data_IF_776106481950
#
_entry.id   IF_776106481950
#
_cell.length_a   1.000
_cell.length_b   1.000
_cell.length_c   1.000
_cell.angle_alpha   90.00
_cell.angle_beta   90.00
_cell.angle_gamma   90.00
#
_symmetry.space_group_name_H-M   'P 1'
#
loop_
_entity.id
_entity.type
_entity.pdbx_description
1 polymer ?
#
# COMPACT_ATOMS: atom_id res chain seq x y z
N UNK A 1 16.18 4.18 11.82
CA UNK A 1 15.24 4.07 12.83
C UNK A 1 14.13 4.81 12.53
N UNK A 2 12.91 4.62 13.03
CA UNK A 2 11.95 5.31 13.23
C UNK A 2 11.47 5.78 13.89
N UNK A 3 10.98 7.10 14.80
CA UNK A 3 10.16 7.37 16.00
C UNK A 3 8.79 6.60 16.10
N UNK A 4 8.63 5.16 15.94
CA UNK A 4 7.18 5.16 15.80
C UNK A 4 7.24 3.37 16.81
N UNK A 5 6.56 3.25 17.39
CA UNK A 5 5.92 2.75 18.26
C UNK A 5 4.93 1.32 17.16
N UNK A 6 4.77 0.32 16.95
CA UNK A 6 3.65 -0.31 16.23
C UNK A 6 3.87 -1.87 16.06
N UNK A 7 2.49 -1.95 15.78
CA UNK A 7 2.26 -3.76 15.79
C UNK A 7 1.59 -3.85 14.31
N UNK A 8 1.88 -5.16 13.80
CA UNK A 8 0.79 -5.56 12.80
C UNK A 8 -0.33 -6.94 13.06
N UNK A 9 -1.35 -6.63 12.59
CA UNK A 9 -2.56 -7.38 12.70
C UNK A 9 -2.47 -8.19 11.57
N UNK A 10 -2.45 -9.34 10.97
CA UNK A 10 -3.09 -10.14 9.65
C UNK A 10 -4.77 -10.32 10.01
N UNK A 11 -5.26 -10.04 8.75
CA UNK A 11 -6.74 -11.21 8.86
C UNK A 11 -6.76 -11.59 7.60
N UNK A 12 -6.17 -11.59 7.32
CA UNK A 12 -6.43 -12.51 5.84
C UNK A 12 -4.85 -12.96 4.83
N UNK A 13 -4.50 -14.12 4.28
CA UNK A 13 -5.18 -15.30 4.40
C UNK A 13 -5.66 -15.84 6.22
N UNK A 14 -5.15 -15.37 6.43
CA UNK A 14 -4.78 -16.21 7.77
C UNK A 14 -4.74 -15.15 9.14
N UNK A 15 -5.76 -15.05 9.98
CA UNK A 15 -5.83 -14.05 11.23
C UNK A 15 -5.34 -14.65 12.26
N UNK A 16 -3.65 -13.38 12.59
CA UNK A 16 -3.38 -13.61 14.19
C UNK A 16 -3.96 -12.86 14.77
N UNK A 17 -5.20 -12.54 15.02
CA UNK A 17 -5.91 -11.58 15.81
C UNK A 17 -5.51 -12.30 17.16
N UNK A 18 -5.68 -13.41 17.72
CA UNK A 18 -5.67 -14.15 18.79
C UNK A 18 -4.10 -14.37 19.30
N UNK A 19 -3.34 -14.48 18.34
CA UNK A 19 -1.98 -14.82 18.84
C UNK A 19 -1.24 -13.23 19.28
N UNK A 20 -1.99 -12.03 19.09
CA UNK A 20 -0.85 -11.23 19.50
C UNK A 20 -1.23 -10.74 21.31
N UNK A 21 -0.38 -10.68 22.03
CA UNK A 21 -0.33 -10.53 23.10
C UNK A 21 -1.21 -9.17 23.67
N UNK A 22 -1.40 -8.81 24.84
CA UNK A 22 -2.06 -7.49 25.63
C UNK A 22 -3.20 -6.61 24.87
N UNK A 23 -3.66 -7.53 23.75
CA UNK A 23 -5.23 -7.01 23.56
C UNK A 23 -6.25 -7.96 24.20
N UNK A 24 -6.98 -6.84 24.63
CA UNK A 24 -8.26 -7.56 25.78
C UNK A 24 -9.50 -7.82 24.18
N UNK A 25 -10.69 -8.54 24.75
CA UNK A 25 -11.31 -9.15 23.76
C UNK A 25 -12.09 -8.50 23.32
N UNK A 26 -12.30 -7.18 23.99
CA UNK A 26 -13.58 -6.00 23.51
C UNK A 26 -12.39 -5.88 22.29
N UNK A 27 -11.06 -5.03 22.10
CA UNK A 27 -10.30 -4.49 21.18
C UNK A 27 -10.19 -5.68 19.88
N UNK A 28 -9.86 -6.99 20.09
CA UNK A 28 -9.77 -8.30 19.46
C UNK A 28 -11.27 -7.68 18.54
N UNK A 29 -12.87 -8.21 18.80
CA UNK A 29 -14.03 -8.25 18.61
C UNK A 29 -14.20 -6.71 17.86
N UNK A 30 -14.09 -5.97 18.32
CA UNK A 30 -13.84 -4.31 17.11
C UNK A 30 -12.95 -4.36 16.32
N UNK A 31 -11.65 -4.84 16.44
CA UNK A 31 -10.90 -4.36 14.97
C UNK A 31 -11.25 -5.98 13.92
N UNK A 32 -11.87 -6.73 14.13
CA UNK A 32 -12.25 -7.81 13.53
C UNK A 32 -13.45 -7.56 12.74
N UNK A 33 -14.37 -6.51 13.21
CA UNK A 33 -15.76 -5.85 12.46
C UNK A 33 -15.23 -5.05 12.29
N UNK A 34 -13.65 -3.94 12.12
CA UNK A 34 -13.12 -2.98 11.48
C UNK A 34 -12.57 -3.62 10.06
N UNK A 35 -12.54 -4.41 10.68
CA UNK A 35 -11.64 -5.32 9.49
C UNK A 35 -12.06 -5.65 8.24
N UNK A 36 -13.21 -6.02 8.51
CA UNK A 36 -14.18 -6.65 7.63
C UNK A 36 -14.42 -5.41 7.12
N UNK A 37 -14.92 -4.45 7.41
CA UNK A 37 -15.97 -3.19 6.75
C UNK A 37 -14.57 -2.94 5.78
N UNK A 38 -13.39 -2.65 6.76
CA UNK A 38 -12.62 -2.05 5.58
C UNK A 38 -12.21 -2.70 4.23
N UNK A 39 -12.20 -3.82 4.69
CA UNK A 39 -12.18 -5.18 3.31
C UNK A 39 -12.91 -4.75 2.24
N UNK A 40 -13.93 -4.59 2.51
CA UNK A 40 -15.21 -4.22 1.81
C UNK A 40 -15.00 -3.30 1.32
N UNK A 41 -15.23 -2.45 1.75
CA UNK A 41 -14.44 -0.80 1.67
C UNK A 41 -13.65 -0.68 0.67
N UNK A 42 -12.45 -1.71 0.99
CA UNK A 42 -11.37 -1.89 -0.47
C UNK A 42 -11.79 -2.11 -1.70
N UNK A 43 -12.70 -3.41 -1.55
CA UNK A 43 -12.93 -4.36 -2.62
C UNK A 43 -13.94 -3.12 -3.58
N UNK A 44 -14.62 -2.43 -2.93
CA UNK A 44 -15.67 -1.60 -3.30
C UNK A 44 -15.33 -0.49 -4.19
N UNK A 45 -14.21 0.47 -3.80
CA UNK A 45 -12.98 1.49 -4.41
C UNK A 45 -12.05 0.46 -5.65
N UNK A 46 -11.49 -0.74 -5.36
CA UNK A 46 -11.53 -1.34 -6.29
C UNK A 46 -12.04 -0.96 -7.50
N UNK A 47 -13.46 -1.11 -7.31
CA UNK A 47 -14.21 -1.22 -8.68
C UNK A 47 -14.57 -0.23 -9.29
N UNK A 48 -15.03 0.98 -8.39
CA UNK A 48 -14.79 2.07 -8.91
C UNK A 48 -13.21 2.49 -9.67
N UNK A 49 -11.79 2.13 -9.65
CA UNK A 49 -11.31 2.44 -9.81
C UNK A 49 -11.09 1.44 -11.25
N UNK A 50 -11.44 0.45 -11.25
CA UNK A 50 -11.58 -0.34 -12.81
C UNK A 50 -12.82 0.26 -13.42
N UNK A 51 -13.61 1.14 -13.10
CA UNK A 51 -15.03 1.94 -13.98
C UNK A 51 -14.03 2.64 -14.10
N UNK A 52 -13.15 3.42 -13.71
CA UNK A 52 -12.54 4.82 -14.01
C UNK A 52 -11.32 4.49 -15.31
N UNK A 53 -10.98 3.12 -15.43
CA UNK A 53 -9.96 2.89 -16.05
C UNK A 53 -10.75 2.22 -17.43
N UNK A 54 -11.87 2.02 -17.40
CA UNK A 54 -12.69 1.24 -18.02
C UNK A 54 -12.24 -0.11 -18.16
N UNK A 55 -12.00 -0.82 -17.43
CA UNK A 55 -12.00 -2.35 -16.60
C UNK A 55 -13.33 -2.40 -16.85
N UNK A 56 -13.27 -4.51 -16.80
CA UNK A 56 -14.32 -5.14 -16.42
C UNK A 56 -14.35 -4.96 -14.97
N UNK A 57 -15.86 -5.18 -14.29
CA UNK A 57 -16.03 -4.86 -12.83
C UNK A 57 -15.29 -6.21 -12.28
N UNK A 58 -14.73 -6.17 -10.93
CA UNK A 58 -13.87 -7.03 -10.45
C UNK A 58 -12.48 -7.76 -10.82
N UNK A 59 -11.80 -6.55 -11.77
CA UNK A 59 -10.66 -6.54 -12.62
C UNK A 59 -9.47 -6.73 -11.39
N UNK A 60 -9.23 -5.27 -11.15
CA UNK A 60 -8.32 -5.74 -9.68
C UNK A 60 -8.32 -6.56 -8.69
N UNK A 61 -9.51 -6.73 -8.52
CA UNK A 61 -9.93 -7.68 -7.20
C UNK A 61 -9.50 -9.53 -7.63
N UNK A 62 -9.34 -9.61 -9.12
CA UNK A 62 -9.00 -10.98 -9.65
C UNK A 62 -7.88 -10.80 -9.81
N UNK A 63 -7.07 -10.08 -10.23
CA UNK A 63 -5.68 -9.74 -10.26
C UNK A 63 -4.79 -10.08 -9.17
N UNK A 64 -5.71 -9.67 -7.77
CA UNK A 64 -5.27 -9.63 -6.48
C UNK A 64 -5.42 -11.27 -5.81
N UNK A 65 -6.03 -11.78 -6.59
CA UNK A 65 -6.61 -12.90 -5.62
C UNK A 65 -5.35 -13.78 -5.14
N UNK A 66 -4.78 -14.07 -6.39
CA UNK A 66 -3.46 -15.41 -6.04
C UNK A 66 -4.57 -17.24 -5.93
N UNK A 67 -4.08 -17.31 -5.13
CA UNK A 67 -4.54 -18.98 -5.33
C UNK A 67 -5.22 -18.87 -3.65
N UNK A 68 -4.49 -18.21 -2.65
CA UNK A 68 -5.46 -18.18 -1.39
C UNK A 68 -6.04 -16.50 -1.01
N UNK A 69 -6.58 -16.03 -1.80
CA UNK A 69 -7.03 -14.89 -1.70
C UNK A 69 -6.21 -13.82 -1.43
N UNK A 70 -6.59 -12.34 -1.51
CA UNK A 70 -5.70 -11.34 -0.92
C UNK A 70 -4.92 -11.50 0.02
N UNK A 71 -3.95 -10.32 0.08
CA UNK A 71 -3.19 -10.01 1.72
C UNK A 71 -3.74 -9.06 2.02
N UNK A 72 -4.28 -8.88 3.42
CA UNK A 72 -5.00 -8.14 4.23
C UNK A 72 -4.86 -8.26 5.64
N UNK A 73 -4.35 -7.06 5.96
CA UNK A 73 -3.64 -6.75 7.46
C UNK A 73 -3.60 -5.12 7.63
N UNK A 74 -3.35 -4.65 8.96
CA UNK A 74 -3.86 -3.56 9.73
C UNK A 74 -2.17 -3.00 10.47
N UNK A 75 -1.71 -2.38 9.64
CA UNK A 75 -0.89 -1.49 11.15
C UNK A 75 -1.36 -0.45 11.79
N UNK A 76 -1.21 -1.35 13.69
CA UNK A 76 -1.10 0.03 14.23
C UNK A 76 0.02 0.19 14.62
N UNK A 77 -0.06 2.03 14.17
CA UNK A 77 0.91 2.48 14.97
C UNK A 77 0.93 3.92 15.79
N UNK A 78 1.31 4.16 16.61
CA UNK A 78 1.47 5.53 17.21
C UNK A 78 3.09 6.35 17.09
N UNK A 79 2.52 7.56 16.95
CA UNK A 79 4.16 8.38 16.95
C UNK A 79 3.60 9.30 17.84
N UNK A 80 4.62 9.02 19.20
CA UNK A 80 5.08 9.49 20.68
C UNK A 80 5.59 11.18 20.26
N UNK A 81 5.48 11.88 21.15
CA UNK A 81 5.93 13.13 21.04
C UNK A 81 7.48 12.71 21.31
N UNK A 82 8.27 14.06 20.28
CA UNK A 82 9.12 13.91 20.07
C UNK A 82 10.43 15.18 20.68
N UNK A 83 11.42 15.28 21.53
CA UNK A 83 11.60 16.73 21.94
C UNK A 83 13.20 16.51 20.92
N UNK A 84 13.39 16.13 19.68
CA UNK A 84 13.98 16.40 18.45
C UNK A 84 13.70 16.41 17.49
N UNK A 85 13.33 16.98 16.39
CA UNK A 85 12.35 17.10 15.35
C UNK A 85 13.13 17.08 14.27
N UNK A 86 14.41 17.49 14.64
CA UNK A 86 15.24 17.23 13.24
C UNK A 86 15.92 15.92 12.80
N UNK A 87 16.59 15.44 14.34
CA UNK A 87 16.87 14.20 14.36
C UNK A 87 16.51 13.08 13.71
N UNK A 88 15.29 12.59 13.78
CA UNK A 88 14.48 11.59 13.33
C UNK A 88 12.93 12.03 12.59
N UNK A 89 12.62 11.29 12.03
CA UNK A 89 11.20 11.39 11.46
C UNK A 89 10.46 10.27 12.06
N UNK A 90 9.14 10.65 12.52
CA UNK A 90 8.29 9.61 12.59
C UNK A 90 8.08 8.09 11.84
N UNK A 91 8.05 8.58 10.43
CA UNK A 91 8.77 7.40 9.41
C UNK A 91 9.31 8.11 8.00
N UNK A 92 10.29 7.72 7.66
CA UNK A 92 10.82 7.82 6.65
C UNK A 92 10.29 7.89 5.47
N UNK A 93 10.70 8.82 4.49
CA UNK A 93 9.91 8.83 3.41
C UNK A 93 10.13 7.57 2.55
N UNK A 94 9.07 6.96 2.05
CA UNK A 94 8.75 5.54 1.38
C UNK A 94 6.99 6.09 0.41
N UNK A 95 7.47 4.42 -0.48
CA UNK A 95 6.16 4.32 -1.09
C UNK A 95 5.63 3.45 -0.48
N UNK A 96 4.33 3.01 -0.64
CA UNK A 96 3.44 1.97 -0.28
C UNK A 96 3.72 0.79 -1.41
N UNK A 97 4.40 -0.33 -1.10
CA UNK A 97 4.57 -1.61 -1.61
C UNK A 97 3.35 -2.24 -2.69
N UNK A 98 2.04 -2.18 -1.89
CA UNK A 98 0.75 -2.73 -1.47
C UNK A 98 0.14 -2.60 -3.14
N UNK A 99 -1.51 -2.71 -2.60
CA UNK A 99 -2.76 -2.77 -3.46
C UNK A 99 -3.03 -0.88 -3.16
N UNK A 100 -3.85 -1.08 -2.30
CA UNK A 100 -4.88 0.10 -1.66
C UNK A 100 -4.40 0.63 -0.29
N UNK A 101 -4.47 1.00 0.43
CA UNK A 101 -4.46 1.53 1.66
C UNK A 101 -5.57 2.16 2.22
N UNK A 102 -5.57 1.89 3.28
CA UNK A 102 -6.89 2.34 3.92
C UNK A 102 -6.96 2.96 5.35
N UNK A 103 -6.53 4.44 5.60
CA UNK A 103 -6.11 4.58 6.75
C UNK A 103 -7.14 5.74 7.46
N UNK A 104 -7.06 4.87 8.71
CA UNK A 104 -8.01 6.03 10.04
C UNK A 104 -6.86 6.03 10.75
N UNK A 105 -6.31 7.82 10.27
CA UNK A 105 -5.41 8.63 11.06
C UNK A 105 -6.11 9.44 12.54
N UNK A 106 -5.69 9.57 13.02
CA UNK A 106 -5.49 10.99 14.43
C UNK A 106 -6.80 11.98 14.07
N UNK A 107 -7.54 12.37 14.51
CA UNK A 107 -8.49 13.18 14.08
C UNK A 107 -7.75 14.97 14.46
N UNK A 108 -7.02 15.06 15.60
CA UNK A 108 -5.86 16.24 16.21
C UNK A 108 -4.82 16.35 15.48
N UNK A 109 -4.11 15.55 15.21
CA UNK A 109 -2.59 15.46 15.27
C UNK A 109 -2.12 15.12 14.06
N UNK A 110 -1.49 16.21 13.19
CA UNK A 110 -1.38 15.88 12.09
C UNK A 110 0.25 15.16 12.14
N UNK A 111 0.74 15.09 10.83
CA UNK A 111 2.23 14.57 10.42
C UNK A 111 2.38 13.92 9.44
N UNK A 112 1.03 13.22 8.51
CA UNK A 112 1.58 12.79 7.63
C UNK A 112 1.64 13.94 6.40
N UNK A 113 2.53 13.36 6.03
CA UNK A 113 2.61 13.97 4.74
C UNK A 113 3.15 13.67 2.82
N UNK A 114 2.65 13.99 1.99
CA UNK A 114 2.95 13.45 0.76
C UNK A 114 3.86 14.19 -0.33
N UNK A 115 4.47 13.66 -0.61
CA UNK A 115 5.48 14.60 -2.24
C UNK A 115 4.81 15.22 -3.06
N UNK A 116 4.34 15.66 -3.56
CA UNK A 116 3.81 16.31 -4.81
C UNK A 116 4.01 17.36 -5.40
N UNK A 117 4.62 17.72 -6.27
CA UNK A 117 5.32 18.39 -7.47
C UNK A 117 6.56 19.23 -6.58
N UNK A 118 7.38 18.22 -6.19
CA UNK A 118 8.58 18.47 -5.16
C UNK A 118 8.57 19.21 -4.30
N UNK A 119 7.15 19.09 -3.64
CA UNK A 119 7.35 19.51 -1.93
C UNK A 119 5.94 18.43 -0.94
N UNK A 120 6.44 18.69 -0.03
CA UNK A 120 5.77 18.16 0.85
C UNK A 120 4.52 18.85 1.54
N UNK A 121 3.44 18.14 1.47
CA UNK A 121 1.98 18.96 1.25
C UNK A 121 1.57 18.04 2.53
N UNK A 122 0.72 18.68 3.00
CA UNK A 122 0.06 17.66 4.66
C UNK A 122 -0.67 17.17 4.36
N UNK A 123 -1.68 16.11 4.69
CA UNK A 123 -2.75 15.19 4.63
C UNK A 123 -3.31 15.83 6.28
N UNK A 124 -4.02 17.05 5.66
CA UNK A 124 -4.75 17.37 7.07
C UNK A 124 -5.42 16.33 8.13
N UNK A 125 -5.56 16.44 9.25
CA UNK A 125 -6.38 15.72 10.15
C UNK A 125 -7.30 15.67 9.63
N UNK A 126 -7.74 14.59 9.45
CA UNK A 126 -9.25 15.07 8.27
C UNK A 126 -10.02 15.38 9.02
N UNK A 127 -11.80 15.28 8.23
CA UNK A 127 -12.94 15.72 9.27
C UNK A 127 -13.02 14.39 9.80
N UNK A 128 -13.24 14.49 10.88
CA UNK A 128 -13.70 13.20 12.43
C UNK A 128 -14.30 12.64 11.24
N UNK A 129 -14.12 11.03 11.51
CA UNK A 129 -14.73 10.17 11.04
C UNK A 129 -13.98 9.52 9.27
N UNK A 130 -12.93 10.14 8.92
CA UNK A 130 -12.90 10.02 7.27
C UNK A 130 -12.14 9.05 7.46
N UNK A 131 -11.54 8.26 6.10
CA UNK A 131 -10.34 7.56 5.76
C UNK A 131 -9.66 8.01 4.60
N UNK A 132 -8.20 8.31 5.04
CA UNK A 132 -7.42 8.51 4.01
C UNK A 132 -7.32 7.00 2.52
N UNK A 133 -7.11 7.51 1.28
CA UNK A 133 -6.96 6.20 0.26
C UNK A 133 -5.68 7.19 -0.63
N UNK A 134 -4.55 5.72 -0.44
CA UNK A 134 -3.42 6.12 -1.27
C UNK A 134 -3.44 4.60 -2.18
N UNK A 135 -2.77 4.81 -2.80
CA UNK A 135 -2.66 3.59 -4.17
C UNK A 135 -0.82 3.06 -3.67
N UNK A 136 -0.71 2.12 -3.99
CA UNK A 136 0.84 1.40 -3.86
C UNK A 136 1.30 0.81 -4.92
N UNK A 137 2.78 0.41 -5.06
CA UNK A 137 3.06 0.22 -6.12
C UNK A 137 2.41 -1.11 -7.66
N UNK A 138 1.78 -1.75 -6.73
CA UNK A 138 1.05 -2.59 -7.99
C UNK A 138 -0.03 -1.80 -8.65
N UNK A 139 -0.73 -1.28 -7.82
CA UNK A 139 -2.08 -0.54 -8.87
C UNK A 139 -0.56 0.33 -9.92
N UNK A 140 0.24 0.68 -9.62
CA UNK A 140 1.48 1.35 -10.76
C UNK A 140 1.55 0.74 -11.64
N UNK A 141 2.13 -0.19 -11.27
CA UNK A 141 2.22 -1.52 -12.58
C UNK A 141 0.62 -1.69 -13.43
N UNK A 142 -0.56 -2.17 -13.09
CA UNK A 142 -1.10 -2.20 -13.59
C UNK A 142 -2.02 -1.55 -14.29
N UNK A 143 -1.94 -0.37 -13.54
CA UNK A 143 -2.38 0.84 -14.34
C UNK A 143 -0.95 1.38 -15.68
N UNK A 144 -0.70 0.56 -15.72
CA UNK A 144 0.64 0.74 -16.44
C UNK A 144 1.20 2.44 -16.46
N UNK A 145 1.13 2.92 -15.41
CA UNK A 145 1.64 3.98 -14.28
C UNK A 145 0.67 5.37 -14.54
N UNK A 146 -0.67 4.95 -15.16
CA UNK A 146 -1.26 5.98 -15.13
C UNK A 146 -2.26 6.65 -13.69
N UNK A 147 -1.90 5.85 -12.49
CA UNK A 147 -2.10 5.82 -11.50
C UNK A 147 -0.85 6.02 -10.46
N UNK A 148 0.34 6.82 -10.47
CA UNK A 148 1.06 6.82 -9.76
C UNK A 148 0.99 6.27 -7.89
N UNK A 149 2.21 5.37 -7.45
CA UNK A 149 2.23 5.59 -6.00
C UNK A 149 3.35 6.27 -5.43
N UNK A 150 2.26 7.49 -5.25
CA UNK A 150 3.38 8.76 -4.25
C UNK A 150 3.78 8.68 -3.06
N UNK A 151 5.35 9.11 -2.89
CA UNK A 151 6.03 9.31 -2.02
C UNK A 151 5.28 10.09 -0.48
N UNK A 152 5.51 8.86 0.71
CA UNK A 152 4.94 10.10 1.72
C UNK A 152 5.67 9.90 2.89
N UNK A 153 5.38 10.16 4.24
CA UNK A 153 6.61 10.32 5.58
C UNK A 153 5.76 10.35 6.18
N UNK A 154 6.26 10.74 7.86
CA UNK A 154 5.39 11.00 8.96
C UNK A 154 6.60 11.77 9.62
N UNK A 155 6.13 13.14 9.86
CA UNK A 155 6.90 14.48 10.50
C UNK A 155 6.61 13.92 12.52
N UNK A 156 7.88 13.68 13.22
CA UNK A 156 7.32 13.61 14.69
C UNK A 156 7.09 15.45 15.00
N UNK A 157 6.60 15.32 16.35
CA UNK A 157 5.95 16.54 16.74
C UNK A 157 6.54 16.70 17.81
N UNK A 158 6.70 17.74 18.49
CA UNK A 158 6.72 18.03 20.56
C UNK A 158 5.82 17.68 21.37
N UNK A 159 4.79 17.85 20.49
CA UNK A 159 3.55 17.50 21.85
C UNK A 159 2.22 16.92 20.94
N UNK A 160 1.71 16.01 21.52
CA UNK A 160 0.62 15.10 20.64
C UNK A 160 1.25 13.67 20.47
N UNK A 161 -0.04 12.43 21.00
CA UNK A 161 0.83 11.44 20.08
C UNK A 161 0.06 11.24 18.86
N UNK A 162 0.44 11.43 17.68
CA UNK A 162 -0.48 10.61 16.38
C UNK A 162 -0.47 9.19 16.31
N UNK A 163 -2.04 8.94 16.49
CA UNK A 163 -2.47 7.42 16.13
C UNK A 163 -2.61 7.30 14.69
N UNK A 164 -2.17 6.25 13.86
CA UNK A 164 -2.27 5.74 12.78
C UNK A 164 -2.84 4.41 12.96
N UNK A 165 -3.84 4.04 12.10
CA UNK A 165 -4.57 2.31 12.02
C UNK A 165 -4.33 2.50 10.42
N UNK A 166 -3.67 1.98 10.07
CA UNK A 166 -3.40 1.72 8.15
C UNK A 166 -3.49 0.19 8.24
N UNK A 167 -4.76 -0.31 7.06
CA UNK A 167 -4.94 -1.33 6.73
C UNK A 167 -4.59 -1.24 5.16
N UNK A 168 -3.98 -2.85 5.02
CA UNK A 168 -3.51 -2.43 3.45
C UNK A 168 -4.26 -3.85 2.88
N UNK A 169 -4.73 -3.94 1.70
CA UNK A 169 -5.51 -4.63 0.77
C UNK A 169 -4.59 -4.49 -0.06
N UNK A 170 -3.76 -6.07 -0.26
CA UNK A 170 -2.41 -6.38 -1.46
C UNK A 170 -3.17 -7.13 -1.71
N UNK A 171 -2.39 -7.89 -2.62
CA UNK A 171 -2.25 -9.25 -3.91
C UNK A 171 -1.59 -10.50 -2.92
N UNK A 172 -2.61 -11.65 -3.17
CA UNK A 172 -1.64 -12.46 -2.64
C UNK A 172 -0.45 -12.86 -3.01
N UNK A 173 0.21 -13.71 -1.89
CA UNK A 173 1.64 -13.96 -2.34
C UNK A 173 1.95 -14.35 -3.64
N UNK A 174 1.58 -15.15 -4.24
CA UNK A 174 1.48 -15.59 -5.61
C UNK A 174 1.04 -15.16 -7.03
N UNK A 175 -0.12 -13.99 -6.33
CA UNK A 175 -0.86 -13.11 -7.62
C UNK A 175 0.52 -12.91 -8.34
N UNK A 176 0.44 -13.02 -9.52
CA UNK A 176 0.80 -12.49 -10.75
C UNK A 176 0.65 -11.17 -11.47
N UNK A 177 1.35 -9.90 -11.57
CA UNK A 177 1.43 -8.53 -11.65
C UNK A 177 1.80 -8.24 -12.56
N UNK A 178 1.08 -7.26 -13.21
CA UNK A 178 1.26 -6.90 -14.71
C UNK A 178 0.56 -6.06 -15.67
N UNK A 179 0.99 -4.87 -16.22
CA UNK A 179 0.13 -3.91 -16.81
C UNK A 179 -1.29 -4.23 -17.43
N UNK A 180 -2.42 -4.22 -16.96
CA UNK A 180 -3.71 -4.57 -17.73
C UNK A 180 -3.64 -4.38 -19.28
N UNK A 181 -3.74 -5.59 -19.98
CA UNK A 181 -3.54 -4.94 -21.75
C UNK A 181 -4.95 -4.18 -22.07
N UNK A 182 -5.89 -4.39 -21.36
CA UNK A 182 -6.45 -2.96 -21.73
C UNK A 182 -6.35 -1.46 -21.92
N UNK A 183 -5.22 -1.89 -21.30
CA UNK A 183 -4.61 -0.05 -20.90
C UNK A 183 -3.52 -0.03 -21.81
N UNK A 184 -2.78 -1.04 -22.45
CA UNK A 184 -1.44 -0.43 -23.18
C UNK A 184 -2.52 -0.26 -24.80
N UNK A 185 -3.06 -1.34 -24.94
CA UNK A 185 -3.56 -1.05 -26.62
C UNK A 185 -4.01 0.85 -26.75
N UNK A 186 -4.37 1.19 -25.65
CA UNK A 186 -5.12 2.33 -25.63
C UNK A 186 -3.77 3.66 -25.94
N UNK A 187 -2.51 3.39 -25.51
CA UNK A 187 -1.88 4.30 -25.51
C UNK A 187 -0.47 4.49 -26.80
N UNK A 188 -0.85 3.36 -27.97
CA UNK A 188 0.12 2.84 -28.88
C UNK A 188 0.61 4.27 -29.88
N UNK A 189 -0.10 5.35 -29.23
CA UNK A 189 0.69 6.44 -30.64
C UNK A 189 2.27 7.17 -30.83
N UNK A 190 2.50 6.45 -29.54
CA UNK A 190 4.23 7.55 -29.60
C UNK A 190 5.27 5.82 -28.62
N UNK A 191 6.01 5.59 -30.27
CA UNK A 191 6.93 3.89 -30.03
C UNK A 191 8.06 4.42 -29.06
N UNK A 192 7.64 5.29 -28.34
CA UNK A 192 8.58 4.79 -26.75
C UNK A 192 8.38 4.69 -25.51
N UNK A 193 6.89 4.25 -25.54
CA UNK A 193 6.57 3.76 -23.99
C UNK A 193 7.26 2.80 -22.95
N UNK A 194 7.96 3.44 -21.81
CA UNK A 194 8.32 2.30 -20.80
C UNK A 194 6.96 1.41 -20.35
N UNK A 195 7.55 0.07 -20.57
CA UNK A 195 6.36 -0.76 -20.11
C UNK A 195 6.74 -1.29 -18.88
N UNK A 196 5.68 -1.25 -17.96
CA UNK A 196 5.82 -1.74 -16.78
C UNK A 196 6.21 -3.52 -16.26
N UNK A 197 7.00 -4.21 -15.35
CA UNK A 197 7.08 -5.40 -15.58
C UNK A 197 6.17 -6.56 -15.65
N UNK A 198 6.35 -7.26 -15.53
CA UNK A 198 5.60 -8.93 -15.27
C UNK A 198 6.45 -9.32 -14.00
N UNK A 199 5.25 -9.39 -12.24
CA UNK A 199 6.10 -10.32 -11.71
C UNK A 199 5.33 -11.18 -10.50
N UNK A 200 5.31 -11.79 -9.97
CA UNK A 200 5.18 -12.27 -8.94
C UNK A 200 5.17 -11.11 -7.73
N UNK A 201 3.78 -11.33 -6.72
CA UNK A 201 4.28 -10.30 -5.62
C UNK A 201 4.52 -10.65 -4.78
N UNK A 202 5.05 -11.94 -4.13
CA UNK A 202 5.75 -12.03 -3.28
C UNK A 202 7.82 -12.07 -3.69
N UNK A 203 7.74 -11.89 -4.66
CA UNK A 203 9.09 -11.23 -5.40
C UNK A 203 9.21 -9.73 -5.51
N UNK A 204 8.17 -9.01 -5.41
CA UNK A 204 8.37 -8.29 -5.63
C UNK A 204 8.17 -8.01 -3.68
N UNK A 205 7.46 -7.86 -3.07
CA UNK A 205 7.64 -7.76 -1.66
C UNK A 205 9.41 -8.41 -0.59
N UNK A 206 9.72 -9.55 -1.61
CA UNK A 206 11.33 -9.79 -1.15
C UNK A 206 12.30 -8.62 -0.70
N UNK A 207 12.16 -8.26 -2.35
CA UNK A 207 13.25 -6.93 -3.06
C UNK A 207 12.74 -5.79 -2.41
N UNK A 208 11.74 -5.12 -1.89
CA UNK A 208 11.15 -4.39 -0.99
C UNK A 208 11.30 -4.01 0.15
N UNK A 209 11.58 -5.45 1.11
CA UNK A 209 12.07 -5.16 2.31
C UNK A 209 13.45 -4.97 2.33
N UNK A 210 14.18 -4.89 1.75
CA UNK A 210 15.67 -4.24 1.73
C UNK A 210 15.86 -2.54 1.18
N UNK A 211 14.34 -2.61 0.19
CA UNK A 211 14.84 -1.48 -0.34
C UNK A 211 13.32 -0.13 0.26
N UNK A 212 12.86 -0.45 1.03
CA UNK A 212 11.49 0.13 1.40
C UNK A 212 11.74 1.91 1.58
N UNK A 213 13.14 2.39 1.47
CA UNK A 213 13.43 3.35 2.12
C UNK A 213 14.63 4.22 0.94
N UNK A 214 14.39 3.44 0.34
CA UNK A 214 15.24 3.79 -1.43
C UNK A 214 14.46 3.70 -2.49
N UNK A 215 14.94 4.79 -3.86
CA UNK A 215 13.93 5.13 -4.80
C UNK A 215 13.28 3.88 -5.27
N UNK A 216 12.07 3.91 -6.36
CA UNK A 216 10.82 3.29 -6.15
C UNK A 216 11.68 2.31 -7.51
N UNK A 217 12.34 3.30 -8.52
CA UNK A 217 12.37 3.10 -9.91
C UNK A 217 13.28 1.45 -10.27
N UNK A 218 14.41 1.26 -9.58
CA UNK A 218 15.34 0.63 -9.12
C UNK A 218 14.77 -0.92 -8.68
N UNK A 219 13.29 -0.95 -8.57
CA UNK A 219 12.91 -2.04 -7.54
C UNK A 219 11.82 -2.46 -9.10
N UNK A 220 11.56 -1.85 -9.67
CA UNK A 220 10.73 -1.94 -11.03
C UNK A 220 12.08 -2.60 -11.90
N UNK A 221 12.66 -1.95 -12.21
CA UNK A 221 13.77 -2.37 -13.40
C UNK A 221 14.77 -3.90 -12.80
N UNK A 222 14.60 -3.71 -11.46
CA UNK A 222 14.82 -5.21 -10.67
C UNK A 222 14.16 -6.38 -11.18
N UNK A 223 12.09 -6.12 -11.57
CA UNK A 223 11.54 -7.15 -11.86
C UNK A 223 11.94 -7.75 -13.25
N UNK A 224 12.02 -6.27 -13.69
CA UNK A 224 12.25 -6.51 -15.18
C UNK A 224 13.34 -7.13 -15.79
N UNK A 225 14.67 -7.15 -14.96
CA UNK A 225 15.64 -7.97 -15.48
C UNK A 225 15.45 -9.46 -14.90
N UNK A 226 14.66 -9.84 -13.92
CA UNK A 226 14.40 -11.23 -13.91
C UNK A 226 13.07 -11.81 -14.90
N UNK A 227 12.46 -10.66 -15.12
CA UNK A 227 11.77 -11.48 -16.25
C UNK A 227 12.55 -11.94 -17.23
N UNK A 228 13.03 -11.02 -17.76
CA UNK A 228 13.78 -11.75 -19.07
C UNK A 228 14.86 -12.81 -18.78
N UNK A 229 15.59 -13.09 -17.81
CA UNK A 229 16.58 -14.54 -17.30
C UNK A 229 15.23 -15.50 -17.09
N UNK A 230 14.22 -15.21 -16.55
CA UNK A 230 13.50 -16.81 -16.47
C UNK A 230 13.59 -17.37 -17.64
N UNK A 231 13.75 -18.76 -17.31
CA UNK A 231 14.07 -19.62 -19.02
C UNK A 231 11.94 -19.77 -19.35
N UNK A 232 12.15 -19.69 -20.37
CA UNK A 232 10.56 -19.55 -21.39
C UNK A 232 10.25 -20.76 -21.14
N UNK A 233 9.26 -21.14 -20.44
CA UNK A 233 8.80 -22.35 -20.44
C UNK A 233 7.99 -22.58 -21.42
N UNK A 234 8.35 -23.66 -22.75
CA UNK A 234 8.07 -24.03 -23.62
C UNK A 234 6.72 -25.19 -23.19
N UNK A 235 5.90 -25.03 -24.15
CA UNK A 235 4.23 -25.19 -24.05
C UNK A 235 4.36 -26.49 -23.58
#
# INVERSE_FOLDING_TARGET
MDWENTFHLRHLPQSNISEVPDLSDEYRKVMKEFALKLEKLAEELLDLLCENLRLEKGYLKKAFHGTKGPTFGTKVANYPPCPTLDKIKGLRAHIDAGGIVLLLQDPQVSGLQLLKDGEWVDVPPPLRHSIVINLGDQLEVITNGKYKSVEHRVVAQIDGARMSIASFYNPGSDAVIYPAPALLEKETDDGNKKVYPKFVFEDYMTLYAGMKFQAKEPRFEAMKAREITAPTATA
#
